data_IF_150872495413
#
_entry.id   IF_150872495413
#
_cell.length_a   1.000
_cell.length_b   1.000
_cell.length_c   1.000
_cell.angle_alpha   90.00
_cell.angle_beta   90.00
_cell.angle_gamma   90.00
#
_symmetry.space_group_name_H-M   'P 1'
#
loop_
_entity.id
_entity.type
_entity.pdbx_description
1 polymer ?
#
# COMPACT_ATOMS: atom_id res chain seq x y z
N UNK A 1 8.94 13.98 36.11
CA UNK A 1 8.59 14.45 35.18
C UNK A 1 8.36 13.91 33.96
N UNK A 2 6.91 13.96 33.80
CA UNK A 2 6.91 12.59 32.91
C UNK A 2 5.39 13.53 31.98
N UNK A 3 5.59 14.59 31.67
CA UNK A 3 4.98 15.24 30.95
C UNK A 3 5.51 14.88 29.65
N UNK A 4 4.54 13.57 29.18
CA UNK A 4 4.92 12.29 27.80
C UNK A 4 3.99 14.09 26.79
N UNK A 5 5.06 14.29 26.09
CA UNK A 5 4.91 15.52 25.16
C UNK A 5 4.06 14.96 24.04
N UNK A 6 3.62 13.68 23.56
CA UNK A 6 2.71 12.95 22.41
C UNK A 6 1.61 13.80 22.35
N UNK A 7 1.45 14.52 21.55
CA UNK A 7 0.20 15.20 20.90
C UNK A 7 -1.15 14.23 21.19
N UNK A 8 -2.07 14.64 21.33
CA UNK A 8 -3.33 14.23 21.89
C UNK A 8 -3.79 13.37 20.93
N UNK A 9 -3.87 13.56 19.37
CA UNK A 9 -4.18 12.82 18.23
C UNK A 9 -3.80 11.59 17.84
N UNK A 10 -1.87 11.80 18.21
CA UNK A 10 -1.07 10.58 18.20
C UNK A 10 -1.17 9.81 19.11
N UNK A 11 -1.78 10.41 20.41
CA UNK A 11 -1.87 9.44 21.54
C UNK A 11 -3.30 8.55 21.19
N UNK A 12 -4.40 8.92 20.72
CA UNK A 12 -5.61 8.64 20.49
C UNK A 12 -5.30 7.84 19.47
N UNK A 13 -4.68 7.76 18.29
CA UNK A 13 -3.93 7.14 17.13
C UNK A 13 -3.59 5.31 18.18
N UNK A 14 -2.66 5.90 18.60
CA UNK A 14 -1.52 4.92 19.62
C UNK A 14 -2.41 3.94 20.42
N UNK A 15 -3.26 4.45 21.41
CA UNK A 15 -4.78 3.96 22.00
C UNK A 15 -5.50 3.09 21.32
N UNK A 16 -6.15 3.35 20.10
CA UNK A 16 -6.82 2.50 19.47
C UNK A 16 -6.01 1.66 18.52
N UNK A 17 -4.69 1.96 18.04
CA UNK A 17 -4.18 0.51 17.53
C UNK A 17 -3.59 -0.61 19.09
N UNK A 18 -3.48 0.32 20.14
CA UNK A 18 -3.21 -0.61 20.94
C UNK A 18 -4.43 -2.24 21.54
N UNK A 19 -5.51 -1.44 21.65
CA UNK A 19 -6.57 -2.02 21.85
C UNK A 19 -6.97 -2.69 20.64
N UNK A 20 -6.66 -2.76 19.59
CA UNK A 20 -6.93 -3.69 18.09
C UNK A 20 -6.20 -4.91 18.18
N UNK A 21 -5.20 -4.26 18.50
CA UNK A 21 -3.72 -5.62 18.98
C UNK A 21 -3.94 -6.49 20.14
N UNK A 22 -4.40 -5.59 20.88
CA UNK A 22 -5.26 -6.59 22.37
C UNK A 22 -6.01 -7.19 22.37
N UNK A 23 -6.92 -7.37 21.09
CA UNK A 23 -7.62 -7.99 20.87
C UNK A 23 -7.11 -9.29 19.83
N UNK A 24 -6.03 -9.71 19.60
CA UNK A 24 -5.24 -10.45 18.68
C UNK A 24 -4.67 -11.61 19.50
N UNK A 25 -4.11 -12.71 18.81
CA UNK A 25 -3.66 -13.53 19.60
C UNK A 25 -1.94 -12.83 19.76
N UNK A 26 -0.99 -13.14 20.87
CA UNK A 26 0.22 -12.83 21.25
C UNK A 26 1.20 -13.36 19.76
N UNK A 27 1.84 -12.41 19.58
CA UNK A 27 3.17 -12.26 18.32
C UNK A 27 3.83 -13.61 18.67
N UNK A 28 4.05 -14.38 20.03
CA UNK A 28 5.15 -15.35 20.40
C UNK A 28 4.38 -16.92 20.63
N UNK A 29 4.80 -17.63 19.69
CA UNK A 29 4.96 -17.22 17.99
C UNK A 29 3.94 -17.42 17.34
N UNK A 30 4.24 -16.23 16.15
CA UNK A 30 2.59 -16.37 15.04
C UNK A 30 3.76 -16.58 13.94
N UNK A 31 3.03 -17.90 13.37
CA UNK A 31 3.25 -17.83 11.63
C UNK A 31 3.54 -16.55 10.77
N UNK A 32 3.89 -16.29 9.57
CA UNK A 32 3.91 -15.12 9.06
C UNK A 32 2.80 -15.02 8.27
N UNK A 33 1.95 -16.18 8.19
CA UNK A 33 0.66 -16.08 7.72
C UNK A 33 -0.47 -15.48 8.57
N UNK A 34 -0.14 -16.18 9.70
CA UNK A 34 -0.92 -15.53 11.31
C UNK A 34 -0.72 -14.07 11.11
N UNK A 35 0.27 -13.39 11.33
CA UNK A 35 0.84 -12.28 11.27
C UNK A 35 0.57 -11.24 10.18
N UNK A 36 0.48 -11.78 8.51
CA UNK A 36 -0.32 -11.12 7.61
C UNK A 36 -2.14 -11.01 8.26
N UNK A 37 -2.44 -11.73 8.58
CA UNK A 37 -4.13 -11.56 8.76
C UNK A 37 -3.86 -10.73 10.01
N UNK A 38 -3.42 -10.98 11.66
CA UNK A 38 -3.64 -9.90 12.29
C UNK A 38 -3.63 -8.54 11.54
N UNK A 39 -2.49 -8.27 11.12
CA UNK A 39 -1.87 -6.84 10.84
C UNK A 39 -3.31 -6.28 10.22
N UNK A 40 -3.77 -7.27 9.00
CA UNK A 40 -4.92 -6.92 8.19
C UNK A 40 -6.36 -6.75 8.75
N UNK A 41 -6.51 -7.26 9.94
CA UNK A 41 -7.60 -6.97 10.45
C UNK A 41 -7.71 -5.50 11.56
N UNK A 42 -6.51 -5.72 11.95
CA UNK A 42 -5.81 -4.20 12.75
C UNK A 42 -5.98 -2.93 11.65
N UNK A 43 -5.57 -3.37 10.34
CA UNK A 43 -5.41 -2.38 9.25
C UNK A 43 -6.81 -2.09 8.82
N UNK A 44 -7.73 -3.09 8.87
CA UNK A 44 -9.05 -2.72 7.69
C UNK A 44 -9.81 -1.61 8.37
N UNK A 45 -10.21 -0.83 9.65
CA UNK A 45 -10.79 0.35 9.49
C UNK A 45 -9.88 1.39 9.36
N UNK A 46 -8.97 1.04 8.64
CA UNK A 46 -8.22 2.77 8.76
C UNK A 46 -8.46 2.22 6.81
N UNK A 47 -8.36 1.46 6.55
CA UNK A 47 -8.98 1.05 4.82
C UNK A 47 -10.28 1.60 4.30
N UNK A 48 -11.18 2.32 5.24
CA UNK A 48 -12.72 2.30 5.43
C UNK A 48 -12.89 3.85 4.80
N UNK A 49 -13.62 4.28 3.99
CA UNK A 49 -13.90 5.60 3.45
C UNK A 49 -13.19 6.05 2.42
N UNK A 50 -12.79 7.44 2.16
CA UNK A 50 -11.97 8.30 1.93
C UNK A 50 -12.39 8.40 0.15
N UNK A 51 -11.99 9.06 -0.36
CA UNK A 51 -12.19 9.67 -1.95
C UNK A 51 -12.31 8.42 -2.91
N UNK A 52 -13.55 8.66 -3.61
CA UNK A 52 -13.95 7.40 -4.42
C UNK A 52 -13.22 7.70 -6.19
N UNK A 53 -12.59 6.70 -6.62
CA UNK A 53 -11.98 6.77 -7.89
C UNK A 53 -12.49 6.53 -8.96
N UNK A 54 -12.53 7.54 -10.35
CA UNK A 54 -13.13 7.31 -11.38
C UNK A 54 -13.14 5.53 -12.03
N UNK A 55 -12.00 5.19 -11.69
CA UNK A 55 -11.47 3.74 -12.22
C UNK A 55 -10.53 3.41 -11.34
N UNK A 56 -10.08 2.52 -11.28
CA UNK A 56 -9.56 1.59 -10.72
C UNK A 56 -9.21 -0.12 -11.33
N UNK A 57 -7.92 -0.04 -11.53
CA UNK A 57 -7.12 -0.86 -12.76
C UNK A 57 -6.63 -2.01 -12.20
N UNK A 58 -5.74 -3.32 -12.36
CA UNK A 58 -5.42 -3.96 -11.51
C UNK A 58 -4.35 -4.86 -13.12
N UNK A 59 -3.21 -5.40 -13.11
CA UNK A 59 -2.90 -5.87 -13.75
C UNK A 59 -1.44 -6.20 -13.32
N UNK A 60 -0.95 -7.42 -14.19
CA UNK A 60 0.53 -7.84 -13.85
C UNK A 60 1.46 -7.99 -14.97
N UNK A 61 2.66 -6.81 -14.60
CA UNK A 61 3.86 -6.17 -15.43
C UNK A 61 5.17 -6.71 -14.77
N UNK A 62 6.24 -6.09 -15.83
CA UNK A 62 7.39 -6.31 -15.55
C UNK A 62 7.98 -7.82 -15.95
N UNK A 63 9.21 -7.86 -15.40
CA UNK A 63 9.94 -9.69 -16.22
C UNK A 63 9.53 -10.36 -14.50
N UNK A 64 8.61 -10.01 -13.72
CA UNK A 64 8.44 -10.92 -12.37
C UNK A 64 6.94 -11.25 -12.48
N UNK A 65 6.20 -10.32 -13.70
CA UNK A 65 4.94 -10.08 -13.74
C UNK A 65 4.08 -10.18 -12.11
N UNK A 66 4.19 -8.96 -11.62
CA UNK A 66 4.12 -8.04 -10.57
C UNK A 66 3.12 -7.56 -10.27
N UNK A 67 1.92 -7.83 -9.64
CA UNK A 67 0.41 -7.20 -9.70
C UNK A 67 0.76 -5.81 -9.29
N UNK A 68 0.23 -5.24 -9.99
CA UNK A 68 0.26 -3.55 -9.60
C UNK A 68 -1.79 -3.04 -9.62
N UNK A 69 -2.26 -2.44 -8.80
CA UNK A 69 -3.08 -1.44 -8.88
C UNK A 69 -2.96 0.10 -9.07
N UNK A 70 -3.47 0.62 -9.99
CA UNK A 70 -3.55 2.20 -10.35
C UNK A 70 -4.49 2.54 -10.24
N UNK A 71 -4.70 3.49 -9.39
CA UNK A 71 -5.93 4.53 -9.24
C UNK A 71 -6.02 5.98 -9.48
N UNK A 72 -6.99 5.73 -10.53
CA UNK A 72 -7.13 7.23 -11.47
C UNK A 72 -8.44 7.90 -10.28
N UNK A 73 -8.32 8.97 -10.06
CA UNK A 73 -9.13 10.16 -9.42
C UNK A 73 -9.86 10.76 -10.21
N UNK A 74 -9.76 10.94 -11.79
CA UNK A 74 -10.73 11.52 -12.49
C UNK A 74 -10.65 11.69 -14.06
N UNK A 75 -11.41 12.11 -15.05
CA UNK A 75 -11.35 11.57 -16.38
C UNK A 75 -9.82 12.16 -17.07
N UNK A 76 -9.07 12.76 -16.91
CA UNK A 76 -8.01 13.41 -17.02
C UNK A 76 -7.20 12.33 -17.94
N UNK A 77 -7.14 12.73 -19.36
CA UNK A 77 -6.51 11.78 -20.10
C UNK A 77 -5.19 11.27 -19.67
N UNK A 78 -4.28 12.02 -19.22
CA UNK A 78 -2.95 11.78 -18.40
C UNK A 78 -2.93 12.11 -17.45
N UNK A 79 -2.32 11.69 -16.43
CA UNK A 79 -2.17 11.95 -15.40
C UNK A 79 -0.54 12.11 -14.62
N UNK A 80 -0.13 13.08 -13.77
CA UNK A 80 1.28 12.79 -12.95
C UNK A 80 1.33 11.45 -12.02
N UNK A 81 2.14 10.74 -12.33
CA UNK A 81 2.22 9.43 -10.82
C UNK A 81 3.00 9.58 -9.86
N UNK A 82 2.46 8.53 -9.15
CA UNK A 82 2.71 8.40 -7.88
C UNK A 82 3.08 7.17 -7.79
N UNK A 83 3.84 6.46 -7.57
CA UNK A 83 4.58 4.84 -7.63
C UNK A 83 4.59 4.40 -6.10
N UNK A 84 3.92 3.94 -5.04
CA UNK A 84 3.51 3.92 -4.13
C UNK A 84 4.04 2.18 -3.36
N UNK A 85 4.93 1.95 -2.54
CA UNK A 85 5.25 0.63 -2.41
C UNK A 85 5.27 0.35 -1.12
N UNK A 86 4.42 -0.46 -0.60
CA UNK A 86 3.28 -0.39 0.64
C UNK A 86 4.57 -1.07 1.98
N UNK A 87 4.44 -0.72 3.13
CA UNK A 87 5.50 -1.09 4.70
C UNK A 87 5.46 -2.31 5.06
N UNK A 88 5.68 -2.58 5.92
CA UNK A 88 5.44 -4.13 6.65
C UNK A 88 6.75 -4.54 6.36
N UNK A 89 7.67 -4.30 6.47
CA UNK A 89 9.16 -4.74 6.62
C UNK A 89 9.23 -6.01 5.97
N UNK A 90 9.06 -6.07 4.51
CA UNK A 90 9.06 -6.85 2.98
C UNK A 90 8.17 -8.27 4.17
N UNK A 91 7.40 -8.41 4.94
CA UNK A 91 6.64 -9.59 5.61
C UNK A 91 5.27 -9.84 5.87
N UNK A 92 4.85 -8.48 5.95
CA UNK A 92 3.46 -8.16 5.81
C UNK A 92 2.59 -6.77 5.00
N UNK A 93 1.38 -6.88 5.21
CA UNK A 93 0.79 -5.83 4.12
C UNK A 93 0.42 -6.50 3.08
N UNK A 94 -0.40 -5.18 1.83
CA UNK A 94 -0.82 -5.63 1.16
C UNK A 94 -1.22 -4.03 0.48
N UNK A 95 -1.26 -4.13 -1.31
CA UNK A 95 -2.57 -3.08 -1.90
C UNK A 95 -3.79 -3.08 -0.92
N UNK A 96 -4.56 -3.80 -0.37
CA UNK A 96 -5.37 -3.91 0.46
C UNK A 96 -5.63 -2.62 1.73
N UNK A 97 -4.63 -2.87 2.35
CA UNK A 97 -3.74 -2.64 3.69
C UNK A 97 -3.81 -0.89 3.57
N UNK A 98 -3.23 -0.43 2.60
CA UNK A 98 -3.26 0.69 2.23
C UNK A 98 -4.08 1.17 0.88
N UNK A 99 -5.10 0.63 0.92
CA UNK A 99 -6.03 1.09 -0.09
C UNK A 99 -6.75 2.40 -0.17
N UNK A 100 -7.63 2.55 1.19
CA UNK A 100 -7.57 4.37 1.07
C UNK A 100 -6.78 5.18 1.05
N UNK A 101 -5.28 4.69 1.48
CA UNK A 101 -4.30 5.62 1.79
C UNK A 101 -3.63 6.52 0.56
N UNK A 102 -3.62 5.34 -0.67
CA UNK A 102 -3.42 5.13 -2.00
C UNK A 102 -4.34 6.13 -2.57
N UNK A 103 -6.01 6.19 -2.24
CA UNK A 103 -7.02 6.98 -2.82
C UNK A 103 -6.81 8.34 -2.16
N UNK A 104 -6.47 8.52 -1.12
CA UNK A 104 -5.86 9.85 -0.33
C UNK A 104 -5.23 10.68 -0.94
N UNK A 105 -4.11 10.09 -1.52
CA UNK A 105 -3.05 10.72 -2.26
C UNK A 105 -3.59 10.95 -3.63
N UNK A 106 -4.21 10.39 -4.71
CA UNK A 106 -4.73 10.02 -5.72
C UNK A 106 -5.81 11.23 -5.70
N UNK A 107 -6.81 11.00 -4.76
CA UNK A 107 -7.73 12.13 -4.86
C UNK A 107 -7.69 13.38 -4.46
N UNK A 108 -6.69 13.74 -3.34
CA UNK A 108 -6.55 15.32 -3.08
C UNK A 108 -5.38 15.80 -4.20
N UNK A 109 -4.25 14.94 -4.36
CA UNK A 109 -2.86 15.38 -4.69
C UNK A 109 -3.33 15.62 -6.61
N UNK A 110 -4.41 14.94 -6.96
CA UNK A 110 -5.17 14.69 -8.45
C UNK A 110 -3.68 13.93 -9.50
N UNK A 111 -3.75 12.76 -9.09
CA UNK A 111 -2.15 12.41 -9.81
C UNK A 111 -3.08 11.01 -9.66
N UNK A 112 -2.34 10.34 -10.96
CA UNK A 112 -2.69 8.53 -10.51
C UNK A 112 -1.59 8.04 -9.49
N UNK A 113 -2.20 7.03 -8.82
CA UNK A 113 -1.28 6.50 -7.61
C UNK A 113 -1.65 4.77 -8.27
N UNK A 114 -0.07 4.06 -8.45
CA UNK A 114 0.41 2.89 -8.84
C UNK A 114 0.74 2.39 -7.77
N UNK A 115 -0.10 1.34 -7.01
CA UNK A 115 0.24 0.50 -6.08
C UNK A 115 1.26 -0.82 -6.25
N UNK A 116 2.47 -1.11 -5.68
CA UNK A 116 3.14 -2.30 -6.42
C UNK A 116 3.19 -3.44 -5.72
N UNK A 117 2.40 -4.72 -5.43
CA UNK A 117 2.07 -5.90 -4.67
C UNK A 117 3.18 -6.75 -4.59
N UNK A 118 4.44 -6.21 -4.28
CA UNK A 118 5.59 -6.96 -4.21
C UNK A 118 5.50 -8.14 -3.30
N UNK A 119 6.48 -9.50 -3.81
CA UNK A 119 6.64 -10.47 -2.99
C UNK A 119 7.35 -10.37 -1.62
N UNK A 120 6.63 -11.12 -0.22
CA UNK A 120 6.64 -11.26 0.79
C UNK A 120 7.82 -12.38 1.43
N UNK A 121 8.52 -11.77 2.49
CA UNK A 121 9.57 -12.99 2.96
C UNK A 121 8.24 -13.12 4.44
N UNK A 122 8.86 -14.41 4.76
CA UNK A 122 9.86 -15.14 4.31
C UNK A 122 10.33 -16.50 3.38
N UNK A 123 9.12 -16.58 2.26
CA UNK A 123 8.61 -17.22 1.45
C UNK A 123 9.56 -17.01 0.34
N UNK A 124 9.32 -15.38 0.20
CA UNK A 124 10.23 -14.99 -1.16
C UNK A 124 11.53 -14.21 -0.57
N UNK A 125 13.03 -14.27 -0.44
CA UNK A 125 14.10 -13.87 0.31
C UNK A 125 14.17 -12.47 -0.51
N UNK A 126 15.35 -11.77 0.33
CA UNK A 126 15.98 -10.95 -0.82
C UNK A 126 16.88 -11.24 -1.68
N UNK A 127 17.20 -10.68 -2.64
CA UNK A 127 17.03 -8.87 -3.23
C UNK A 127 15.37 -9.23 -3.90
N UNK A 128 14.30 -10.26 -4.28
CA UNK A 128 13.70 -10.22 -4.76
C UNK A 128 12.25 -9.34 -4.83
N UNK A 129 12.15 -8.93 -3.33
CA UNK A 129 10.96 -7.70 -3.42
C UNK A 129 11.38 -6.77 -4.36
N UNK A 130 12.81 -6.64 -4.08
CA UNK A 130 12.96 -4.96 -4.64
C UNK A 130 13.49 -5.27 -6.27
N UNK A 131 13.85 -6.23 -6.74
CA UNK A 131 13.70 -6.60 -8.47
C UNK A 131 12.60 -6.50 -8.98
N UNK A 132 11.15 -7.27 -8.43
CA UNK A 132 9.85 -6.82 -8.80
C UNK A 132 9.68 -5.36 -8.50
N UNK A 133 9.98 -4.35 -7.93
CA UNK A 133 9.75 -3.63 -7.69
C UNK A 133 10.70 -2.49 -8.50
N UNK A 134 11.79 -2.56 -8.55
CA UNK A 134 13.03 -1.97 -9.63
C UNK A 134 11.81 -2.38 -11.53
N UNK A 135 11.54 -3.72 -11.54
CA UNK A 135 11.33 -4.16 -13.14
C UNK A 135 9.87 -3.70 -13.15
N UNK A 136 9.16 -3.20 -11.93
CA UNK A 136 8.07 -2.35 -12.28
C UNK A 136 7.99 -1.00 -12.85
N UNK A 137 8.85 -0.51 -12.00
CA UNK A 137 9.06 1.05 -12.57
C UNK A 137 9.68 0.90 -13.92
N UNK A 138 11.00 0.46 -14.58
CA UNK A 138 11.48 -0.05 -15.65
C UNK A 138 10.22 -0.19 -16.60
N UNK A 139 9.43 -0.89 -16.59
CA UNK A 139 8.21 -1.78 -17.40
C UNK A 139 7.18 -0.34 -17.40
N UNK A 140 6.65 0.73 -16.26
CA UNK A 140 6.16 2.27 -16.37
C UNK A 140 6.75 2.62 -17.42
N UNK A 141 8.28 2.59 -17.10
CA UNK A 141 9.01 3.95 -17.92
C UNK A 141 8.87 3.49 -19.29
N UNK A 142 8.92 2.20 -19.94
CA UNK A 142 8.90 2.12 -21.14
C UNK A 142 7.68 2.55 -21.57
N UNK A 143 6.08 2.36 -20.61
CA UNK A 143 5.36 2.45 -21.26
C UNK A 143 4.38 3.67 -21.79
N UNK A 144 3.84 3.75 -23.01
CA UNK A 144 3.59 4.88 -23.74
C UNK A 144 2.54 5.90 -22.56
N UNK A 145 2.45 7.00 -22.08
CA UNK A 145 1.75 7.85 -21.46
C UNK A 145 0.08 7.96 -21.64
N UNK A 146 -0.07 7.52 -22.95
CA UNK A 146 -1.44 7.67 -23.71
C UNK A 146 -1.67 6.13 -23.33
N UNK A 147 -1.30 5.19 -23.13
CA UNK A 147 -1.85 3.66 -22.89
C UNK A 147 -2.44 3.92 -21.54
N UNK A 148 -1.69 4.08 -20.69
CA UNK A 148 -2.21 3.82 -19.34
C UNK A 148 -3.22 5.37 -18.81
N UNK A 149 -2.81 6.39 -19.41
CA UNK A 149 -3.45 7.61 -19.01
C UNK A 149 -2.40 8.20 -18.03
N UNK A 150 -1.43 7.97 -17.94
CA UNK A 150 -0.25 8.31 -16.73
C UNK A 150 1.24 9.24 -17.27
N UNK A 151 1.90 9.95 -16.61
CA UNK A 151 3.20 10.68 -17.20
C UNK A 151 4.10 10.12 -16.02
N UNK A 152 5.17 9.96 -16.21
CA UNK A 152 5.88 9.60 -15.17
C UNK A 152 7.44 10.00 -15.07
#
# INVERSE_FOLDING_TARGET
MTDDDVDADLRQCQDLMAEAYACQPSFDPLSADDLRRVTAIVRAPWTEGGPTMIRTTEQYVGNYSTRIRIYYPDNTQILPALIYIHGGGWTIFSLDTHDRLMREYAGRAKIAVIGVDYSLSPEVKYPRAIEEIVSVVQWLRNQNSTELGIDL
#
